data_IF_842550999582
#
_entry.id   IF_842550999582
#
_cell.length_a   1.000
_cell.length_b   1.000
_cell.length_c   1.000
_cell.angle_alpha   90.00
_cell.angle_beta   90.00
_cell.angle_gamma   90.00
#
_symmetry.space_group_name_H-M   'P 1'
#
loop_
_entity.id
_entity.type
_entity.pdbx_description
1 polymer ?
#
# COMPACT_ATOMS: atom_id res chain seq x y z
N UNK A 1 23.09 -2.17 -0.67
CA UNK A 1 22.02 -1.75 -0.40
C UNK A 1 21.03 -2.27 1.06
N UNK A 2 22.06 -3.20 2.16
CA UNK A 2 20.82 -3.26 3.07
C UNK A 2 21.31 -1.85 4.23
N UNK A 3 22.16 -0.85 4.16
CA UNK A 3 21.89 0.22 4.35
C UNK A 3 21.56 1.17 4.11
N UNK A 4 21.66 1.24 3.24
CA UNK A 4 20.58 2.27 2.24
C UNK A 4 18.99 1.84 2.21
N UNK A 5 18.68 0.95 2.52
CA UNK A 5 16.97 0.45 2.86
C UNK A 5 16.81 1.20 4.14
N UNK A 6 17.94 0.73 5.04
CA UNK A 6 17.78 1.05 6.58
C UNK A 6 17.54 2.26 6.54
N UNK A 7 18.48 3.21 6.28
CA UNK A 7 18.62 5.06 6.49
C UNK A 7 17.07 5.10 5.50
N UNK A 8 16.45 4.92 4.27
CA UNK A 8 15.63 5.29 3.68
C UNK A 8 13.92 4.77 4.44
N UNK A 9 14.36 3.40 5.12
CA UNK A 9 12.84 2.98 5.72
C UNK A 9 12.78 3.66 7.27
N UNK A 10 14.04 4.23 8.10
CA UNK A 10 13.92 5.38 8.96
C UNK A 10 13.60 6.32 8.92
N UNK A 11 14.00 6.88 7.55
CA UNK A 11 13.36 8.07 7.24
C UNK A 11 12.04 8.54 6.84
N UNK A 12 11.37 7.06 6.18
CA UNK A 12 10.05 7.72 5.26
C UNK A 12 9.24 6.91 6.86
N UNK A 13 9.55 6.20 7.26
CA UNK A 13 8.45 5.21 8.33
C UNK A 13 8.75 5.68 9.89
N UNK A 14 10.08 4.77 9.77
CA UNK A 14 10.32 4.94 11.34
C UNK A 14 10.11 6.21 12.40
N UNK A 15 10.70 7.44 11.57
CA UNK A 15 10.75 8.87 11.80
C UNK A 15 9.39 9.40 12.35
N UNK A 16 8.49 8.80 11.43
CA UNK A 16 7.41 9.06 11.18
C UNK A 16 6.11 8.96 12.55
N UNK A 17 6.42 7.43 12.46
CA UNK A 17 5.86 6.13 13.48
C UNK A 17 6.55 6.61 14.92
N UNK A 18 7.27 7.44 15.34
CA UNK A 18 7.98 7.18 16.33
C UNK A 18 7.55 9.37 16.59
N UNK A 19 7.35 9.63 15.56
CA UNK A 19 6.86 11.63 16.41
C UNK A 19 5.54 11.09 16.82
N UNK A 20 4.53 10.52 16.21
CA UNK A 20 3.36 10.13 16.35
C UNK A 20 3.35 9.18 17.56
N UNK A 21 3.81 8.39 18.24
CA UNK A 21 3.96 7.70 19.19
C UNK A 21 4.47 8.56 20.37
N UNK A 22 5.11 9.21 20.38
CA UNK A 22 6.42 9.94 21.07
C UNK A 22 6.16 11.35 21.52
N UNK A 23 5.79 11.89 20.56
CA UNK A 23 5.95 13.55 20.21
C UNK A 23 6.95 14.07 19.86
N UNK A 24 8.02 13.43 19.42
CA UNK A 24 9.47 13.84 18.72
C UNK A 24 10.07 12.73 17.93
N UNK A 25 10.83 13.26 16.85
CA UNK A 25 11.59 12.15 16.29
C UNK A 25 12.57 13.06 16.00
N UNK A 26 13.78 11.99 15.60
CA UNK A 26 15.24 12.23 14.72
C UNK A 26 15.27 12.42 13.24
N UNK A 27 15.13 12.95 12.49
CA UNK A 27 15.46 12.46 10.99
C UNK A 27 17.02 12.68 10.72
N UNK A 28 17.57 12.03 10.32
CA UNK A 28 19.03 11.77 10.00
C UNK A 28 19.35 10.98 8.57
N UNK A 29 19.82 12.07 7.54
CA UNK A 29 20.39 11.36 6.76
C UNK A 29 22.50 11.84 6.97
N UNK A 30 23.02 10.34 6.90
CA UNK A 30 24.07 10.14 7.79
C UNK A 30 24.67 11.70 6.24
N UNK A 31 25.68 12.89 6.87
CA UNK A 31 26.93 13.73 6.40
C UNK A 31 25.66 14.43 5.49
N UNK A 32 24.37 14.48 5.70
CA UNK A 32 24.16 15.71 5.28
C UNK A 32 23.04 16.61 5.89
N UNK A 33 22.09 15.78 6.85
CA UNK A 33 20.98 16.80 7.88
C UNK A 33 20.35 15.62 9.02
N UNK A 34 20.54 16.05 10.20
CA UNK A 34 20.37 15.89 11.14
C UNK A 34 19.10 16.68 11.94
N UNK A 35 18.01 16.57 11.82
CA UNK A 35 17.05 17.55 12.13
C UNK A 35 15.85 16.82 13.16
N UNK A 36 15.70 17.37 14.33
CA UNK A 36 15.34 17.02 15.78
C UNK A 36 13.67 17.75 14.80
N UNK A 37 12.25 16.81 15.69
CA UNK A 37 10.90 17.34 15.75
C UNK A 37 10.53 16.94 16.98
N UNK A 38 9.97 17.98 17.67
CA UNK A 38 9.15 17.58 19.11
C UNK A 38 7.69 18.64 18.73
N UNK A 39 6.86 17.85 18.70
CA UNK A 39 5.59 18.64 19.34
C UNK A 39 4.81 17.26 20.13
N UNK A 40 4.51 17.78 21.61
CA UNK A 40 3.75 16.52 22.17
C UNK A 40 2.37 16.57 22.08
N UNK A 41 1.60 17.58 21.18
CA UNK A 41 0.36 17.26 20.97
C UNK A 41 -0.13 16.29 19.31
N UNK A 42 1.11 15.83 19.03
CA UNK A 42 1.03 15.09 18.43
C UNK A 42 0.59 13.30 18.33
N UNK A 43 1.32 13.27 19.71
CA UNK A 43 0.25 12.29 20.72
C UNK A 43 -0.64 12.00 20.48
N UNK A 44 -1.58 10.90 20.52
CA UNK A 44 -3.16 10.75 20.04
C UNK A 44 -4.28 11.73 19.35
N UNK A 45 -3.26 12.74 18.46
CA UNK A 45 -3.43 13.60 17.82
C UNK A 45 -4.92 12.57 16.90
N UNK A 46 -4.56 11.61 16.35
CA UNK A 46 -5.02 10.63 14.96
C UNK A 46 -6.43 9.94 15.53
N UNK A 47 -7.18 10.28 14.99
CA UNK A 47 -8.72 9.29 15.30
C UNK A 47 -8.65 7.90 14.38
N UNK A 48 -7.87 7.62 13.25
CA UNK A 48 -7.64 6.65 12.52
C UNK A 48 -6.02 6.71 11.89
N UNK A 49 -5.91 5.73 11.19
CA UNK A 49 -4.81 5.66 10.69
C UNK A 49 -4.89 5.16 9.06
N UNK A 50 -4.59 5.43 7.72
CA UNK A 50 -4.70 5.92 6.50
C UNK A 50 -3.74 4.70 5.89
N UNK A 51 -3.60 3.98 5.32
CA UNK A 51 -2.41 2.90 4.52
C UNK A 51 -2.83 3.22 3.11
N UNK A 52 -2.13 3.91 2.49
CA UNK A 52 -1.64 3.56 1.14
C UNK A 52 -0.49 2.40 0.61
N UNK A 53 -0.98 1.70 0.31
CA UNK A 53 0.22 0.79 0.27
C UNK A 53 0.31 -0.10 -1.41
N UNK A 54 1.60 -0.57 -2.51
CA UNK A 54 1.48 -0.71 -3.21
C UNK A 54 2.33 -1.40 -3.71
N UNK A 55 3.62 -1.14 -3.06
CA UNK A 55 4.43 -2.07 -3.42
C UNK A 55 5.66 -1.67 -2.15
N UNK A 56 7.23 -2.80 -2.30
CA UNK A 56 8.22 -2.25 -2.44
C UNK A 56 8.89 -1.75 -3.44
N UNK A 57 10.31 -0.89 -2.88
CA UNK A 57 11.23 -0.71 -4.00
C UNK A 57 12.58 -1.19 -3.74
N UNK A 58 13.34 -1.79 -4.53
CA UNK A 58 14.72 -2.34 -4.36
C UNK A 58 15.82 -1.43 -4.28
N UNK A 59 16.39 -0.82 -3.70
CA UNK A 59 17.48 -0.20 -3.83
C UNK A 59 18.89 -0.87 -3.77
N UNK A 60 19.80 -0.30 -4.52
CA UNK A 60 20.99 -0.44 -5.34
C UNK A 60 21.84 0.92 -5.17
N UNK A 61 22.98 0.18 -3.89
CA UNK A 61 23.69 1.15 -3.35
C UNK A 61 24.91 1.63 -4.91
N UNK A 62 25.29 2.77 -5.46
CA UNK A 62 26.40 2.90 -6.51
C UNK A 62 27.64 4.44 -5.89
N UNK A 63 28.35 3.80 -5.91
CA UNK A 63 30.13 4.88 -5.83
C UNK A 63 29.39 6.30 -7.14
N UNK A 64 28.53 6.84 -6.31
CA UNK A 64 28.27 8.22 -6.81
C UNK A 64 27.73 8.91 -5.87
N UNK A 65 28.56 10.31 -5.99
CA UNK A 65 28.43 11.00 -5.16
C UNK A 65 26.79 11.90 -4.58
N UNK A 66 26.29 12.32 -6.24
CA UNK A 66 25.12 12.99 -6.13
C UNK A 66 24.08 11.85 -6.73
N UNK A 67 24.14 10.70 -6.76
CA UNK A 67 23.16 9.79 -6.98
C UNK A 67 23.39 8.03 -6.27
N UNK A 68 23.61 8.63 -4.79
CA UNK A 68 24.08 7.04 -3.87
C UNK A 68 23.44 5.79 -4.52
N UNK A 69 22.00 5.94 -4.55
CA UNK A 69 21.26 4.69 -4.77
C UNK A 69 20.69 4.96 -6.29
N UNK A 70 19.77 3.77 -6.53
CA UNK A 70 19.31 3.88 -7.51
C UNK A 70 18.24 2.43 -7.56
N UNK A 71 16.60 3.10 -8.04
CA UNK A 71 15.59 1.68 -8.01
C UNK A 71 16.23 0.69 -9.09
N UNK A 72 15.77 -0.47 -8.61
CA UNK A 72 16.07 -1.37 -9.57
C UNK A 72 14.68 -2.75 -9.52
N UNK A 73 14.83 -3.37 -10.82
CA UNK A 73 13.68 -3.97 -11.15
C UNK A 73 14.72 -5.33 -10.58
N UNK A 74 14.11 -6.56 -9.91
CA UNK A 74 14.05 -7.77 -10.19
C UNK A 74 13.83 -8.93 -10.72
N UNK A 75 14.30 -9.42 -11.92
CA UNK A 75 13.91 -10.40 -12.94
C UNK A 75 12.64 -11.44 -12.58
N UNK A 76 12.83 -11.54 -11.10
CA UNK A 76 11.71 -12.49 -10.39
C UNK A 76 10.73 -11.99 -9.44
N UNK A 77 10.85 -11.01 -9.72
CA UNK A 77 9.29 -10.26 -9.23
C UNK A 77 8.22 -10.61 -10.37
N UNK A 78 6.89 -10.91 -9.85
CA UNK A 78 5.71 -10.10 -10.72
C UNK A 78 5.88 -8.89 -11.05
N UNK A 79 5.98 -8.24 -12.20
CA UNK A 79 5.96 -6.31 -12.12
C UNK A 79 4.46 -5.76 -12.47
N UNK A 80 4.26 -4.90 -11.96
CA UNK A 80 3.03 -4.14 -12.25
C UNK A 80 3.19 -3.47 -13.85
N UNK A 81 2.12 -2.87 -14.59
CA UNK A 81 2.57 -2.19 -15.98
C UNK A 81 2.96 -0.40 -15.17
N UNK A 82 3.00 -0.05 -13.69
CA UNK A 82 3.63 0.58 -12.98
C UNK A 82 5.24 0.22 -12.95
N UNK A 83 5.71 -0.77 -12.85
CA UNK A 83 6.92 -1.05 -13.03
C UNK A 83 7.47 -1.10 -11.17
N UNK A 84 5.50 -1.81 -10.57
CA UNK A 84 5.96 -2.07 -9.14
C UNK A 84 6.72 -3.64 -8.81
N UNK A 85 6.85 -3.81 -7.71
CA UNK A 85 6.67 -5.27 -7.89
C UNK A 85 5.39 -5.58 -7.03
N UNK A 86 4.82 -6.83 -7.37
CA UNK A 86 3.80 -7.19 -6.55
C UNK A 86 4.38 -7.79 -5.17
N UNK A 87 3.74 -7.36 -4.10
CA UNK A 87 4.32 -7.75 -2.76
C UNK A 87 3.62 -7.95 -1.67
N UNK A 88 2.68 -8.27 -1.47
CA UNK A 88 1.52 -8.60 -0.65
C UNK A 88 2.10 -9.00 0.94
N UNK A 89 3.34 -9.50 0.79
CA UNK A 89 3.86 -9.58 2.38
C UNK A 89 4.72 -8.42 2.71
N UNK A 90 4.94 -7.72 2.37
CA UNK A 90 4.96 -6.36 2.63
C UNK A 90 3.81 -5.68 2.87
N UNK A 91 2.62 -5.97 2.48
CA UNK A 91 1.55 -4.75 2.78
C UNK A 91 1.11 -5.67 4.55
N UNK A 92 1.22 -6.70 4.20
CA UNK A 92 1.23 -7.50 5.89
C UNK A 92 1.93 -7.02 7.13
N UNK A 93 3.11 -6.59 6.63
CA UNK A 93 3.97 -6.08 7.41
C UNK A 93 4.05 -4.59 7.63
N UNK A 94 3.29 -3.94 6.73
CA UNK A 94 2.94 -2.46 7.02
C UNK A 94 2.08 -2.01 7.99
N UNK A 95 1.14 -3.29 7.89
CA UNK A 95 -0.37 -2.93 8.32
C UNK A 95 0.30 -3.39 10.24
N UNK A 96 1.28 -4.31 10.05
CA UNK A 96 1.55 -4.40 11.79
C UNK A 96 2.43 -3.76 12.06
N UNK A 97 3.36 -2.61 11.78
CA UNK A 97 3.89 -1.35 11.75
C UNK A 97 2.97 -0.49 12.44
N UNK A 98 2.25 0.04 10.98
CA UNK A 98 1.30 0.50 11.55
C UNK A 98 0.00 0.61 12.86
N UNK A 99 0.17 -0.93 13.05
CA UNK A 99 -1.05 -1.18 14.00
C UNK A 99 -0.16 -0.61 15.52
N UNK A 100 1.62 -0.73 15.96
CA UNK A 100 2.20 -0.30 17.09
C UNK A 100 1.44 1.14 17.46
N UNK A 101 0.87 1.99 16.77
CA UNK A 101 0.24 3.48 16.89
C UNK A 101 -1.38 3.25 17.57
N UNK A 102 -1.54 1.86 17.93
CA UNK A 102 -3.03 1.39 18.67
C UNK A 102 -3.89 2.28 18.36
N UNK A 103 -4.30 2.55 16.42
CA UNK A 103 -5.35 3.22 16.35
C UNK A 103 -6.21 2.74 15.57
N UNK A 104 -7.20 2.36 15.14
CA UNK A 104 -7.94 2.26 13.69
C UNK A 104 -7.59 2.11 12.71
N UNK A 105 -7.45 1.08 11.60
CA UNK A 105 -6.45 0.91 10.56
C UNK A 105 -7.78 1.16 9.72
N UNK A 106 -7.06 2.02 8.58
CA UNK A 106 -8.26 1.89 7.21
C UNK A 106 -7.08 1.57 6.11
N UNK A 107 -7.18 1.04 5.01
CA UNK A 107 -6.44 0.72 3.86
C UNK A 107 -7.09 1.37 2.92
N UNK A 108 -6.47 2.82 2.71
CA UNK A 108 -7.30 3.80 2.01
C UNK A 108 -6.83 4.02 0.32
N UNK A 109 -5.51 3.25 0.05
CA UNK A 109 -5.27 2.76 -1.24
C UNK A 109 -4.56 1.33 -1.56
N UNK A 110 -4.88 0.84 -2.49
CA UNK A 110 -4.35 -0.47 -2.84
C UNK A 110 -5.03 -1.11 -3.83
N UNK A 111 -3.93 -1.16 -4.91
CA UNK A 111 -4.44 -1.61 -6.40
C UNK A 111 -3.43 -1.79 -7.30
N UNK A 112 -3.75 -2.26 -8.33
CA UNK A 112 -2.76 -2.33 -9.73
C UNK A 112 -3.10 -2.23 -10.67
N UNK A 113 -2.23 -1.49 -11.48
CA UNK A 113 -1.94 -1.06 -13.20
C UNK A 113 -2.02 -2.16 -13.72
N UNK A 114 -3.21 -2.54 -14.74
CA UNK A 114 -3.06 -4.06 -15.78
C UNK A 114 -3.38 -4.24 -16.98
N UNK A 115 -2.99 -3.66 -17.63
CA UNK A 115 -3.84 -2.94 -18.94
C UNK A 115 -4.22 -4.42 -19.35
N UNK A 116 -2.55 -5.30 -19.77
CA UNK A 116 -3.36 -6.51 -19.78
C UNK A 116 -4.57 -7.50 -19.83
N UNK A 117 -5.18 -7.32 -17.87
CA UNK A 117 -5.88 -8.30 -17.25
C UNK A 117 -5.19 -9.47 -16.86
N UNK A 118 -3.72 -9.74 -16.66
CA UNK A 118 -3.35 -10.97 -16.49
C UNK A 118 -3.38 -11.03 -14.83
N UNK A 119 -2.84 -9.95 -14.05
CA UNK A 119 -2.16 -9.85 -12.85
C UNK A 119 -3.31 -9.55 -11.86
N UNK A 120 -4.37 -8.86 -12.21
CA UNK A 120 -5.26 -8.28 -11.08
C UNK A 120 -5.78 -9.27 -10.16
N UNK A 121 -6.90 -10.24 -10.90
CA UNK A 121 -7.56 -11.53 -10.02
C UNK A 121 -6.23 -11.81 -8.37
N UNK A 122 -4.90 -11.96 -9.22
CA UNK A 122 -3.86 -12.69 -8.48
C UNK A 122 -3.48 -11.51 -7.69
N UNK A 123 -3.22 -10.29 -7.72
CA UNK A 123 -3.35 -9.25 -7.06
C UNK A 123 -4.03 -9.07 -6.02
N UNK A 124 -5.53 -9.05 -6.42
CA UNK A 124 -6.80 -8.96 -5.24
C UNK A 124 -6.73 -10.43 -4.11
N UNK A 125 -6.47 -11.63 -4.50
CA UNK A 125 -6.00 -12.87 -3.86
C UNK A 125 -5.30 -12.59 -2.71
N UNK A 126 -3.83 -12.11 -3.59
CA UNK A 126 -2.88 -12.31 -2.44
C UNK A 126 -2.68 -11.22 -1.33
N UNK A 127 -3.65 -9.60 -2.12
CA UNK A 127 -3.92 -8.69 -1.16
C UNK A 127 -4.77 -8.67 0.52
N UNK A 128 -5.88 -9.57 -0.54
CA UNK A 128 -6.85 -9.60 0.07
C UNK A 128 -6.68 -10.95 1.38
N UNK A 129 -5.74 -11.64 1.14
CA UNK A 129 -5.84 -12.96 2.14
C UNK A 129 -4.42 -12.25 3.20
N UNK A 130 -3.05 -11.46 2.33
CA UNK A 130 -2.63 -10.24 3.30
C UNK A 130 -3.59 -9.68 4.72
N UNK A 131 -4.49 -9.07 4.35
CA UNK A 131 -5.42 -8.59 4.89
C UNK A 131 -6.37 -8.89 5.78
N UNK A 132 -6.51 -10.23 5.80
CA UNK A 132 -7.41 -11.07 5.74
C UNK A 132 -6.17 -11.57 7.59
N UNK A 133 -5.05 -11.94 7.25
CA UNK A 133 -4.04 -12.20 8.10
C UNK A 133 -4.07 -11.24 9.40
N UNK A 134 -3.92 -10.15 8.97
CA UNK A 134 -3.89 -9.12 9.46
C UNK A 134 -4.60 -9.15 10.72
N UNK A 135 -5.72 -9.00 9.58
CA UNK A 135 -7.34 -8.99 10.99
C UNK A 135 -7.24 -10.41 11.67
N UNK A 136 -6.94 -11.60 11.39
CA UNK A 136 -6.99 -12.77 12.81
C UNK A 136 -5.67 -12.75 13.13
N UNK A 137 -4.48 -11.65 12.84
CA UNK A 137 -3.70 -11.65 13.81
C UNK A 137 -4.15 -10.36 15.42
N UNK A 138 -5.72 -9.63 15.07
CA UNK A 138 -6.28 -8.94 15.61
C UNK A 138 -5.95 -7.47 15.36
N UNK A 139 -5.50 -7.06 14.76
CA UNK A 139 -5.27 -5.90 13.96
C UNK A 139 -6.89 -5.34 13.92
N UNK A 140 -7.13 -3.71 14.32
CA UNK A 140 -8.23 -3.29 14.43
C UNK A 140 -8.45 -2.42 12.84
N UNK A 141 -8.46 -3.69 11.82
CA UNK A 141 -8.61 -3.04 10.72
C UNK A 141 -10.43 -2.91 10.37
N UNK A 142 -10.56 -1.87 9.61
CA UNK A 142 -11.93 -0.99 9.53
C UNK A 142 -12.54 -0.85 8.10
N UNK A 143 -11.27 -0.50 7.00
CA UNK A 143 -11.90 -0.63 5.82
C UNK A 143 -10.78 -1.21 4.90
N UNK A 144 -11.46 -1.15 3.98
CA UNK A 144 -10.23 -1.45 2.71
C UNK A 144 -10.86 -0.72 0.90
N UNK A 145 -10.27 0.22 0.91
CA UNK A 145 -10.71 0.54 -0.64
C UNK A 145 -9.47 0.44 -1.88
N UNK A 146 -10.11 -0.06 -2.57
CA UNK A 146 -9.32 -0.43 -3.90
C UNK A 146 -9.20 0.10 -4.64
N UNK A 147 -7.93 0.69 -5.06
CA UNK A 147 -7.29 2.00 -6.36
C UNK A 147 -7.47 1.14 -7.39
N UNK A 148 -8.23 1.35 -8.01
CA UNK A 148 -9.15 2.41 -7.79
C UNK A 148 -10.78 1.67 -8.36
N UNK A 149 -11.83 2.32 -8.24
CA UNK A 149 -13.36 1.77 -8.50
C UNK A 149 -13.53 1.83 -10.64
N UNK A 150 -12.88 2.97 -11.04
CA UNK A 150 -12.85 2.87 -12.31
C UNK A 150 -11.35 3.44 -13.24
N UNK A 151 -10.59 3.06 -14.29
CA UNK A 151 -9.79 3.80 -15.38
C UNK A 151 -9.91 5.17 -15.14
N UNK A 152 -8.65 6.02 -14.46
CA UNK A 152 -9.31 7.52 -14.60
C UNK A 152 -7.53 8.21 -14.86
N UNK A 153 -7.06 9.73 -14.75
CA UNK A 153 -5.75 10.14 -15.09
C UNK A 153 -5.01 9.63 -14.09
N UNK A 154 -4.09 8.69 -14.32
CA UNK A 154 -2.95 8.84 -13.36
C UNK A 154 -1.54 9.58 -13.30
N UNK A 155 -1.76 11.00 -12.79
CA UNK A 155 -1.05 11.93 -12.94
C UNK A 155 0.02 11.88 -14.19
N UNK A 156 1.13 11.78 -14.05
CA UNK A 156 2.33 11.84 -14.86
C UNK A 156 2.20 10.91 -16.27
N UNK A 157 1.35 9.78 -15.73
CA UNK A 157 1.23 8.55 -16.58
C UNK A 157 0.37 8.83 -17.25
N UNK A 158 -0.31 10.04 -16.96
CA UNK A 158 -1.92 10.02 -17.85
C UNK A 158 -3.36 9.00 -17.59
N UNK A 159 -3.57 8.83 -19.04
CA UNK A 159 -4.78 7.87 -19.34
C UNK A 159 -4.19 6.04 -19.47
N UNK A 160 -2.68 6.18 -19.26
CA UNK A 160 -1.63 4.53 -20.08
C UNK A 160 -2.26 3.63 -18.68
N UNK A 161 -2.26 3.90 -17.55
CA UNK A 161 -2.13 3.11 -16.55
C UNK A 161 -3.81 2.57 -16.58
N UNK A 162 -4.11 1.52 -15.94
CA UNK A 162 -5.10 1.22 -15.52
C UNK A 162 -5.47 -0.02 -14.67
N UNK A 163 -5.73 0.95 -13.68
CA UNK A 163 -5.82 0.48 -12.05
C UNK A 163 -7.60 0.02 -11.78
N UNK A 164 -8.83 0.79 -12.37
CA UNK A 164 -10.21 0.39 -12.47
C UNK A 164 -10.63 -0.78 -12.43
N UNK A 165 -11.00 -1.13 -11.63
CA UNK A 165 -12.05 -2.91 -11.32
C UNK A 165 -12.83 -2.35 -12.61
N UNK A 166 -13.41 -1.18 -13.32
CA UNK A 166 -14.03 -0.85 -14.41
C UNK A 166 -12.79 -0.08 -15.32
N UNK A 167 -13.54 -0.77 -16.40
CA UNK A 167 -12.32 -0.19 -17.76
C UNK A 167 -13.26 0.64 -18.39
N UNK A 168 -12.96 2.04 -18.65
CA UNK A 168 -13.22 2.92 -19.30
C UNK A 168 -13.09 3.32 -20.56
N UNK A 169 -13.79 3.51 -21.74
CA UNK A 169 -14.06 3.99 -22.54
C UNK A 169 -14.21 5.60 -22.33
N UNK A 170 -12.72 6.12 -22.49
CA UNK A 170 -12.84 7.90 -22.48
C UNK A 170 -13.64 8.38 -23.81
N UNK A 171 -14.19 7.77 -24.94
CA UNK A 171 -14.50 8.58 -25.77
C UNK A 171 -15.98 8.14 -25.29
N UNK A 172 -16.41 7.20 -25.35
CA UNK A 172 -17.96 6.84 -24.83
C UNK A 172 -18.58 7.20 -23.74
N UNK A 173 -17.90 6.85 -22.95
CA UNK A 173 -17.77 7.14 -20.90
C UNK A 173 -18.39 6.00 -20.63
N UNK A 174 -18.29 4.73 -21.60
CA UNK A 174 -18.75 3.53 -21.24
C UNK A 174 -17.94 2.62 -20.35
N UNK A 175 -18.36 2.54 -19.02
CA UNK A 175 -17.62 1.27 -18.14
C UNK A 175 -18.05 0.01 -17.89
N UNK A 176 -16.98 -0.50 -18.21
CA UNK A 176 -17.33 -2.25 -17.75
C UNK A 176 -16.66 -2.75 -16.76
N UNK A 177 -17.05 -3.74 -16.44
CA UNK A 177 -16.67 -4.58 -15.40
C UNK A 177 -15.51 -5.51 -15.55
N UNK A 178 -14.16 -5.56 -15.38
CA UNK A 178 -13.29 -6.19 -15.93
C UNK A 178 -13.53 -7.46 -15.25
N UNK A 179 -13.09 -8.48 -15.90
CA UNK A 179 -13.89 -9.91 -15.67
C UNK A 179 -12.29 -10.19 -14.24
N UNK A 180 -11.48 -9.84 -14.47
CA UNK A 180 -10.31 -10.17 -13.39
C UNK A 180 -10.54 -9.19 -11.75
N UNK A 181 -11.67 -8.14 -12.09
CA UNK A 181 -12.36 -7.31 -11.21
C UNK A 181 -13.67 -8.53 -10.25
N UNK A 182 -14.41 -9.32 -10.84
CA UNK A 182 -15.22 -11.02 -10.82
C UNK A 182 -15.23 -10.71 -9.05
N UNK A 183 -13.60 -11.31 -8.49
CA UNK A 183 -13.61 -12.16 -7.42
C UNK A 183 -14.01 -10.84 -6.26
N UNK A 184 -13.40 -9.08 -6.60
CA UNK A 184 -13.44 -8.11 -5.58
C UNK A 184 -15.04 -8.01 -5.47
N UNK A 185 -15.76 -8.13 -7.07
CA UNK A 185 -17.10 -7.59 -6.54
C UNK A 185 -18.07 -9.01 -5.77
N UNK A 186 -17.50 -10.03 -6.24
CA UNK A 186 -18.42 -10.56 -5.53
C UNK A 186 -18.15 -11.03 -3.88
N UNK A 187 -16.89 -10.79 -3.88
CA UNK A 187 -16.76 -10.63 -2.09
C UNK A 187 -17.33 -9.12 -1.49
N UNK A 188 -17.40 -8.30 -1.80
CA UNK A 188 -17.71 -6.85 -1.46
C UNK A 188 -19.54 -7.18 -1.52
N UNK A 189 -20.39 -7.88 -2.26
CA UNK A 189 -21.77 -8.22 -2.38
C UNK A 189 -22.21 -9.28 -1.52
N UNK A 190 -20.79 -10.18 -0.96
CA UNK A 190 -21.26 -11.25 0.31
C UNK A 190 -20.47 -11.09 1.34
N UNK A 191 -20.72 -10.03 1.74
CA UNK A 191 -19.68 -9.31 3.02
C UNK A 191 -19.89 -10.15 4.23
N UNK A 192 -19.23 -11.66 4.93
CA UNK A 192 -19.50 -12.19 5.73
C UNK A 192 -19.57 -10.88 7.04
N UNK A 193 -19.77 -10.95 8.00
CA UNK A 193 -20.15 -9.69 9.31
C UNK A 193 -19.21 -10.27 10.25
N UNK A 194 -18.42 -10.59 11.05
CA UNK A 194 -17.90 -10.78 12.03
C UNK A 194 -18.66 -10.01 12.86
N UNK A 195 -18.91 -10.90 14.47
CA UNK A 195 -19.76 -10.00 15.87
C UNK A 195 -19.48 -8.25 16.24
N UNK A 196 -18.19 -7.56 15.23
CA UNK A 196 -18.03 -6.29 15.69
C UNK A 196 -18.35 -5.60 14.69
N UNK A 197 -19.17 -6.34 13.42
CA UNK A 197 -19.49 -5.60 12.19
C UNK A 197 -18.67 -5.47 10.98
N UNK A 198 -17.40 -6.36 11.10
CA UNK A 198 -16.38 -5.70 10.04
C UNK A 198 -17.04 -7.01 8.98
N UNK A 199 -16.31 -6.95 7.94
CA UNK A 199 -16.53 -7.69 6.05
C UNK A 199 -15.17 -8.61 6.93
N UNK A 200 -15.77 -10.31 7.19
CA UNK A 200 -14.65 -11.31 7.15
C UNK A 200 -15.40 -12.46 6.50
N UNK A 201 -15.36 -12.21 5.58
CA UNK A 201 -15.63 -13.43 4.69
C UNK A 201 -14.16 -13.55 3.49
N UNK A 202 -13.20 -14.26 3.52
CA UNK A 202 -12.08 -14.36 2.83
C UNK A 202 -11.96 -16.22 2.67
N UNK A 203 -12.86 -16.89 3.10
CA UNK A 203 -12.59 -18.50 3.94
C UNK A 203 -12.66 -18.94 2.37
N UNK A 204 -13.34 -18.51 1.40
CA UNK A 204 -13.36 -19.17 -0.31
C UNK A 204 -12.44 -19.07 -1.14
N UNK A 205 -10.97 -18.51 -0.75
CA UNK A 205 -9.94 -17.65 -1.37
C UNK A 205 -8.96 -19.22 -1.68
#
# INVERSE_FOLDING_TARGET
DWAFSKVLNNVFTHSTLEYFKKGHSTFSLPGMVKKHMENNDAVGAMDFIGLNYYSRMHVKGQANLTEPFVFEKRAKDIQTDMDYALYPEGFYKALHTISTLKKPIYVTENGVADQGNNIRELFIKRYLYALNKGFQDGLDIRGYFYWTLMDNFEWAEGYKMKFGLYKVDFETQERTLRESSNLFAKMVKKPGVNSRGYIVNIGDI
#
